data_IF_355859140164
#
_entry.id   IF_355859140164
#
_cell.length_a   1.000
_cell.length_b   1.000
_cell.length_c   1.000
_cell.angle_alpha   90.00
_cell.angle_beta   90.00
_cell.angle_gamma   90.00
#
_symmetry.space_group_name_H-M   'P 1'
#
loop_
_entity.id
_entity.type
_entity.pdbx_description
1 polymer ?
#
# COMPACT_ATOMS: atom_id res chain seq x y z
N UNK A 1 6.28 5.22 5.26
CA UNK A 1 5.16 5.12 6.33
C UNK A 1 5.04 3.92 7.21
N UNK A 2 5.77 2.88 6.97
CA UNK A 2 5.30 2.11 7.97
C UNK A 2 6.18 2.15 9.39
N UNK A 3 7.49 1.99 9.23
CA UNK A 3 8.29 2.58 9.80
C UNK A 3 8.13 4.09 11.06
N UNK A 4 7.91 4.71 10.60
CA UNK A 4 7.39 5.89 11.68
C UNK A 4 5.70 5.37 12.04
N UNK A 5 5.30 5.04 11.73
CA UNK A 5 3.80 4.60 12.31
C UNK A 5 4.38 3.27 13.38
N UNK A 6 4.95 2.59 13.16
CA UNK A 6 6.00 1.47 14.26
C UNK A 6 6.42 3.09 15.87
N UNK A 7 6.89 3.35 15.09
CA UNK A 7 7.64 4.78 16.04
C UNK A 7 5.96 5.96 16.50
N UNK A 8 5.41 6.08 16.22
CA UNK A 8 4.05 6.63 16.57
C UNK A 8 3.07 5.38 18.17
N UNK A 9 3.30 4.44 17.49
CA UNK A 9 2.62 3.76 18.46
C UNK A 9 2.87 3.10 19.83
N UNK A 10 4.27 3.13 19.48
CA UNK A 10 5.77 3.08 20.86
C UNK A 10 5.45 4.20 21.45
N UNK A 11 5.45 5.67 20.97
CA UNK A 11 5.08 6.86 21.59
C UNK A 11 4.11 7.06 22.23
N UNK A 12 2.93 6.44 22.00
CA UNK A 12 1.65 6.45 21.88
C UNK A 12 1.63 5.50 23.23
N UNK A 13 1.99 4.53 23.07
CA UNK A 13 1.87 3.67 24.34
C UNK A 13 2.53 3.87 25.27
N UNK A 14 3.28 3.99 25.25
CA UNK A 14 4.22 4.71 26.86
C UNK A 14 3.60 6.33 26.93
N UNK A 15 3.07 7.37 26.38
CA UNK A 15 2.53 8.46 26.53
C UNK A 15 1.24 8.25 27.22
N UNK A 16 0.54 6.94 26.51
CA UNK A 16 -0.97 7.01 27.17
C UNK A 16 -0.94 6.37 29.13
N UNK A 17 -0.02 6.10 28.80
CA UNK A 17 1.06 5.80 30.54
C UNK A 17 2.04 6.90 31.16
N UNK A 18 1.74 7.85 31.00
CA UNK A 18 2.55 8.73 31.50
C UNK A 18 4.11 8.57 31.49
N UNK A 19 4.69 7.71 31.05
CA UNK A 19 5.99 6.70 30.68
C UNK A 19 6.75 8.11 30.02
N UNK A 20 8.33 8.53 30.23
CA UNK A 20 8.94 8.80 29.48
C UNK A 20 8.94 10.14 28.44
N UNK A 21 8.19 11.30 29.23
CA UNK A 21 7.29 12.08 28.66
C UNK A 21 7.93 12.60 27.75
N UNK A 22 8.93 13.30 27.55
CA UNK A 22 9.69 14.44 27.31
C UNK A 22 10.23 13.65 26.12
N UNK A 23 11.16 12.28 26.14
CA UNK A 23 11.48 11.50 24.88
C UNK A 23 10.62 11.11 23.77
N UNK A 24 8.53 10.82 24.57
CA UNK A 24 8.09 10.00 24.04
C UNK A 24 7.41 11.34 23.15
N UNK A 25 7.31 12.21 23.37
CA UNK A 25 6.70 13.22 23.15
C UNK A 25 7.85 13.99 21.47
N UNK A 26 8.58 14.11 21.61
CA UNK A 26 9.72 14.00 20.77
C UNK A 26 9.57 13.45 19.85
N UNK A 27 9.41 11.91 20.36
CA UNK A 27 9.76 10.77 19.17
C UNK A 27 8.54 10.84 18.54
N UNK A 28 6.73 11.04 18.92
CA UNK A 28 5.71 11.13 18.54
C UNK A 28 5.28 12.05 17.56
N UNK A 29 6.38 13.40 17.36
CA UNK A 29 5.87 14.49 17.11
C UNK A 29 6.84 14.03 15.39
N UNK A 30 8.06 13.53 15.35
CA UNK A 30 8.93 12.93 14.80
C UNK A 30 8.15 11.63 13.59
N UNK A 31 7.70 10.70 14.21
CA UNK A 31 6.65 9.81 13.93
C UNK A 31 5.61 10.23 12.97
N UNK A 32 4.71 11.39 13.57
CA UNK A 32 3.34 12.33 12.75
C UNK A 32 4.17 12.72 11.71
N UNK A 33 4.95 13.62 11.91
CA UNK A 33 5.81 14.35 10.39
C UNK A 33 6.55 13.43 9.73
N UNK A 34 6.97 12.75 9.88
CA UNK A 34 7.53 11.37 9.21
C UNK A 34 6.28 10.51 8.71
N UNK A 35 5.45 10.42 8.76
CA UNK A 35 4.19 9.56 7.70
C UNK A 35 3.71 11.19 6.99
N UNK A 36 3.15 11.90 7.09
CA UNK A 36 3.10 13.00 6.50
C UNK A 36 3.95 13.24 5.01
N UNK A 37 5.25 13.42 5.36
CA UNK A 37 6.36 13.20 4.49
C UNK A 37 6.57 12.19 3.56
N UNK A 38 6.22 10.75 4.48
CA UNK A 38 6.57 9.84 4.06
C UNK A 38 5.07 10.03 2.66
N UNK A 39 4.29 10.26 2.89
CA UNK A 39 3.02 10.25 2.16
C UNK A 39 3.03 11.12 0.46
N UNK A 40 3.60 11.89 1.28
CA UNK A 40 3.91 13.17 0.00
C UNK A 40 4.65 12.45 -0.88
N UNK A 41 5.89 11.91 -0.23
CA UNK A 41 6.92 10.79 -1.21
C UNK A 41 5.76 10.04 -1.90
N UNK A 42 5.68 8.94 -1.71
CA UNK A 42 4.47 7.94 -1.80
C UNK A 42 3.27 8.39 -3.11
N UNK A 43 2.66 9.50 -2.56
CA UNK A 43 1.69 10.16 -3.57
C UNK A 43 2.45 10.59 -5.21
N UNK A 44 4.03 11.25 -4.97
CA UNK A 44 4.73 11.92 -5.86
C UNK A 44 5.16 10.48 -7.33
N UNK A 45 6.03 9.81 -5.76
CA UNK A 45 6.36 8.29 -6.92
C UNK A 45 4.93 7.09 -7.48
N UNK A 46 3.92 7.38 -6.46
CA UNK A 46 2.71 6.76 -7.24
C UNK A 46 2.14 7.10 -8.87
N UNK A 47 2.08 8.90 -8.99
CA UNK A 47 1.55 9.45 -9.93
C UNK A 47 2.57 9.16 -10.75
N UNK A 48 4.05 8.94 -10.84
CA UNK A 48 5.16 8.73 -11.81
C UNK A 48 4.55 7.12 -11.82
N UNK A 49 4.81 6.17 -10.98
CA UNK A 49 4.05 4.89 -11.54
C UNK A 49 2.99 4.61 -12.19
N UNK A 50 1.58 5.63 -11.95
CA UNK A 50 0.22 5.40 -12.73
C UNK A 50 0.85 5.49 -14.37
N UNK A 51 1.38 6.55 -14.52
CA UNK A 51 1.73 7.20 -15.76
C UNK A 51 2.58 6.14 -16.53
N UNK A 52 3.63 4.99 -15.85
CA UNK A 52 4.37 4.17 -16.64
C UNK A 52 3.15 2.98 -16.50
N UNK A 53 2.54 3.06 -15.18
CA UNK A 53 2.01 1.35 -15.86
C UNK A 53 0.68 1.95 -17.07
N UNK A 54 0.08 3.28 -17.50
CA UNK A 54 -0.74 3.32 -18.27
C UNK A 54 0.32 3.41 -19.72
N UNK A 55 1.58 3.36 -19.76
CA UNK A 55 2.07 3.33 -21.08
C UNK A 55 2.51 1.56 -21.29
N UNK A 56 2.94 0.92 -20.18
CA UNK A 56 3.50 -0.32 -20.37
C UNK A 56 2.32 -1.86 -19.86
N UNK A 57 1.41 -1.51 -19.10
CA UNK A 57 0.37 -2.09 -18.69
C UNK A 57 -0.81 -1.47 -18.53
N UNK A 58 -1.65 -1.55 -19.68
CA UNK A 58 -2.83 -0.46 -19.65
C UNK A 58 -3.91 -1.55 -19.19
N UNK A 59 -4.33 -2.42 -19.25
CA UNK A 59 -5.16 -3.55 -18.68
C UNK A 59 -5.21 -3.48 -17.32
N UNK A 60 -3.71 -3.52 -16.44
CA UNK A 60 -4.15 -2.95 -15.74
C UNK A 60 -4.36 -1.57 -14.62
N UNK A 61 -4.29 -0.60 -15.56
CA UNK A 61 -5.22 0.56 -14.86
C UNK A 61 -6.51 0.53 -15.15
N UNK A 62 -6.96 -0.05 -16.37
CA UNK A 62 -8.02 -0.21 -16.49
C UNK A 62 -9.03 -1.32 -15.61
N UNK A 63 -8.88 -2.05 -15.33
CA UNK A 63 -9.29 -2.85 -14.14
C UNK A 63 -9.24 -2.35 -13.20
N UNK A 64 -7.93 -1.58 -12.69
CA UNK A 64 -7.87 -0.72 -11.29
C UNK A 64 -9.21 0.63 -11.22
N UNK A 65 -9.48 0.96 -12.13
CA UNK A 65 -10.50 2.00 -12.60
C UNK A 65 -12.01 1.55 -12.92
N UNK A 66 -12.16 -0.07 -12.85
CA UNK A 66 -13.30 -0.63 -13.65
C UNK A 66 -14.01 0.22 -14.97
N UNK A 67 -12.58 0.35 -15.97
CA UNK A 67 -12.95 1.10 -16.93
C UNK A 67 -13.36 -0.09 -17.95
N UNK A 68 -14.65 -0.37 -19.08
CA UNK A 68 -15.00 -1.08 -19.32
C UNK A 68 -14.84 -0.97 -20.89
N UNK A 69 -14.92 0.38 -21.12
CA UNK A 69 -14.97 1.03 -22.73
C UNK A 69 -13.63 1.90 -22.86
N UNK A 70 -12.97 1.80 -24.20
CA UNK A 70 -12.04 3.16 -24.12
C UNK A 70 -12.83 4.46 -23.90
N UNK A 71 -12.17 5.64 -23.55
CA UNK A 71 -13.08 6.98 -23.20
C UNK A 71 -11.98 8.00 -23.29
N UNK A 72 -12.30 9.28 -23.29
CA UNK A 72 -11.23 10.75 -23.09
C UNK A 72 -12.18 11.56 -22.12
N UNK A 73 -11.43 12.68 -21.89
CA UNK A 73 -12.03 13.58 -21.35
C UNK A 73 -12.35 13.01 -20.35
N UNK A 74 -14.01 14.02 -20.01
CA UNK A 74 -15.14 14.07 -18.61
C UNK A 74 -14.97 12.55 -18.82
N UNK A 75 -15.32 11.54 -19.68
CA UNK A 75 -15.76 10.53 -19.75
C UNK A 75 -14.72 9.57 -19.12
N UNK A 76 -13.80 9.45 -19.03
CA UNK A 76 -12.27 9.28 -18.48
C UNK A 76 -12.04 9.94 -17.11
N UNK A 77 -12.78 9.07 -16.67
CA UNK A 77 -13.43 9.08 -15.18
C UNK A 77 -13.10 8.66 -14.06
N UNK A 78 -12.37 9.03 -12.82
CA UNK A 78 -11.64 8.26 -11.75
C UNK A 78 -13.08 7.45 -11.21
N UNK A 79 -12.71 5.95 -10.63
CA UNK A 79 -13.77 5.65 -10.18
C UNK A 79 -14.34 5.93 -8.33
N UNK A 80 -14.52 6.44 -7.49
CA UNK A 80 -14.69 6.37 -6.49
C UNK A 80 -15.09 5.14 -6.00
N UNK A 81 -16.47 4.23 -6.32
CA UNK A 81 -16.99 3.24 -5.88
C UNK A 81 -17.59 2.70 -7.64
N UNK A 82 -17.90 1.35 -7.64
CA UNK A 82 -18.41 0.86 -8.80
C UNK A 82 -18.70 -0.59 -8.64
N UNK A 83 -20.04 -1.05 -8.81
CA UNK A 83 -20.45 -2.38 -8.26
C UNK A 83 -20.48 -3.02 -10.32
N UNK A 84 -19.56 -3.70 -10.72
CA UNK A 84 -19.49 -4.51 -11.60
C UNK A 84 -20.41 -5.83 -11.84
N UNK A 85 -20.41 -6.14 -13.20
CA UNK A 85 -21.30 -7.36 -13.26
C UNK A 85 -20.29 -9.00 -13.03
N UNK A 86 -21.49 -9.73 -13.00
CA UNK A 86 -20.70 -10.71 -12.50
C UNK A 86 -19.78 -11.35 -13.52
N UNK A 87 -20.31 -11.24 -14.52
CA UNK A 87 -19.22 -11.61 -15.93
C UNK A 87 -17.95 -10.40 -15.80
N UNK A 88 -18.14 -9.56 -15.81
CA UNK A 88 -16.91 -8.37 -16.00
C UNK A 88 -16.77 -7.72 -16.87
N UNK A 89 -17.99 -7.46 -17.81
CA UNK A 89 -18.25 -6.81 -18.73
C UNK A 89 -18.53 -5.84 -18.59
N UNK A 90 -19.33 -5.35 -17.36
CA UNK A 90 -19.86 -3.82 -17.57
C UNK A 90 -20.21 -3.48 -16.07
N UNK A 91 -20.34 -2.13 -15.94
CA UNK A 91 -20.84 -1.47 -14.35
C UNK A 91 -22.46 -1.62 -14.66
N UNK A 92 -22.94 -1.88 -13.51
CA UNK A 92 -24.22 -1.75 -12.91
C UNK A 92 -24.54 -0.54 -12.55
N UNK A 93 -23.40 0.05 -11.70
CA UNK A 93 -23.70 1.88 -10.86
C UNK A 93 -22.05 1.72 -10.53
N UNK A 94 -22.05 3.41 -10.84
CA UNK A 94 -20.47 3.60 -10.13
C UNK A 94 -21.08 5.59 -9.75
N UNK A 95 -19.93 5.49 -8.64
CA UNK A 95 -19.77 6.91 -8.34
C UNK A 95 -18.30 7.15 -8.81
N UNK A 96 -18.39 8.62 -10.45
CA UNK A 96 -17.10 8.24 -10.28
C UNK A 96 -16.95 10.19 -10.73
N UNK A 97 -15.47 10.85 -10.61
CA UNK A 97 -15.17 11.90 -10.57
C UNK A 97 -14.91 12.50 -11.97
N UNK A 98 -15.34 13.13 -13.25
CA UNK A 98 -14.85 13.37 -14.55
C UNK A 98 -13.48 14.20 -14.78
N UNK A 99 -12.69 13.59 -15.26
CA UNK A 99 -11.59 14.39 -15.84
C UNK A 99 -10.64 13.80 -15.01
N UNK A 100 -10.83 13.28 -13.80
CA UNK A 100 -9.57 13.01 -12.91
C UNK A 100 -9.01 11.35 -13.31
N UNK A 101 -9.72 10.96 -14.26
CA UNK A 101 -9.12 9.60 -14.72
C UNK A 101 -7.74 9.70 -15.58
N UNK A 102 -8.33 10.61 -16.62
CA UNK A 102 -7.59 11.27 -17.80
C UNK A 102 -6.49 11.99 -17.62
N UNK A 103 -6.57 13.42 -16.50
CA UNK A 103 -5.56 13.82 -15.92
C UNK A 103 -4.70 12.81 -14.62
N UNK A 104 -4.99 11.68 -14.04
CA UNK A 104 -3.85 11.12 -13.87
C UNK A 104 -3.32 10.01 -14.61
N UNK A 105 -3.81 9.76 -15.26
CA UNK A 105 -3.27 8.60 -16.65
C UNK A 105 -2.37 9.23 -17.35
N UNK A 106 -2.63 10.64 -17.72
CA UNK A 106 -1.59 11.29 -18.80
C UNK A 106 -1.13 12.98 -18.68
N UNK A 107 -1.84 13.36 -17.66
CA UNK A 107 -1.47 14.70 -17.15
C UNK A 107 -2.35 15.88 -18.31
N UNK A 108 -3.47 15.28 -18.76
CA UNK A 108 -3.78 16.18 -20.00
C UNK A 108 -5.89 15.89 -19.39
N UNK A 109 -6.36 16.62 -19.16
CA UNK A 109 -7.70 16.49 -19.09
C UNK A 109 -8.31 16.30 -20.20
N UNK A 110 -7.78 16.14 -21.31
CA UNK A 110 -8.89 15.25 -22.42
C UNK A 110 -7.78 14.31 -22.62
N UNK A 111 -7.05 13.53 -22.08
CA UNK A 111 -6.36 12.47 -22.26
C UNK A 111 -7.28 11.22 -22.42
N UNK A 112 -7.10 10.19 -23.60
CA UNK A 112 -7.96 8.80 -23.50
C UNK A 112 -7.17 7.85 -22.89
N UNK A 113 -8.21 6.97 -22.12
CA UNK A 113 -7.64 5.94 -21.51
C UNK A 113 -8.25 4.54 -22.20
N UNK A 114 -7.44 3.83 -22.03
CA UNK A 114 -8.04 2.57 -23.04
C UNK A 114 -9.00 1.58 -22.29
N UNK A 115 -10.06 1.01 -22.23
CA UNK A 115 -10.62 -0.02 -21.23
C UNK A 115 -10.53 -1.43 -21.46
N UNK A 116 -10.86 -1.68 -20.98
CA UNK A 116 -11.00 -3.57 -20.32
C UNK A 116 -10.93 -4.13 -22.00
N UNK A 117 -12.79 -3.80 -22.39
CA UNK A 117 -12.93 -4.50 -23.54
C UNK A 117 -12.14 -4.51 -24.60
N UNK A 118 -12.08 -3.18 -25.15
CA UNK A 118 -11.17 -3.05 -26.58
C UNK A 118 -9.83 -3.48 -26.36
N UNK A 119 -9.29 -3.65 -25.34
CA UNK A 119 -8.18 -4.10 -25.00
C UNK A 119 -7.66 -5.66 -24.86
N UNK A 120 -8.83 -6.53 -24.26
CA UNK A 120 -9.29 -7.37 -24.46
C UNK A 120 -9.27 -8.04 -26.03
N UNK A 121 -9.79 -7.51 -26.61
CA UNK A 121 -10.13 -7.43 -28.07
C UNK A 121 -8.70 -7.55 -28.52
N UNK A 122 -7.96 -6.60 -28.34
CA UNK A 122 -6.51 -6.28 -29.58
C UNK A 122 -5.66 -7.43 -29.25
N UNK A 123 -5.78 -7.66 -27.44
CA UNK A 123 -4.76 -8.60 -27.05
C UNK A 123 -5.09 -9.96 -27.48
N UNK A 124 -6.07 -10.62 -28.11
CA UNK A 124 -6.61 -11.68 -28.18
C UNK A 124 -6.27 -11.55 -29.98
N UNK A 125 -5.79 -10.43 -30.17
CA UNK A 125 -5.52 -10.39 -31.70
C UNK A 125 -4.14 -10.97 -31.52
N UNK A 126 -3.25 -10.06 -31.04
CA UNK A 126 -1.88 -9.37 -30.68
C UNK A 126 -1.16 -11.03 -29.98
N UNK A 127 -1.53 -11.90 -29.02
CA UNK A 127 -1.28 -12.69 -28.70
C UNK A 127 -2.50 -13.46 -28.68
N UNK A 128 -3.03 -13.85 -29.78
CA UNK A 128 -3.38 -15.20 -30.12
C UNK A 128 -2.47 -16.58 -30.41
N UNK A 129 -0.90 -16.47 -30.16
CA UNK A 129 -0.22 -17.59 -30.21
C UNK A 129 -0.64 -18.50 -28.53
N UNK A 130 -0.74 -17.22 -27.72
CA UNK A 130 -0.87 -17.87 -26.29
C UNK A 130 -2.22 -18.95 -26.05
N UNK A 131 -2.92 -18.77 -26.91
CA UNK A 131 -3.86 -19.77 -26.96
C UNK A 131 -5.44 -18.92 -26.04
N UNK A 132 -5.07 -17.95 -25.13
CA UNK A 132 -5.73 -17.23 -24.21
C UNK A 132 -6.73 -16.75 -25.14
N UNK A 133 -7.79 -16.36 -24.79
CA UNK A 133 -9.05 -15.19 -25.06
C UNK A 133 -9.69 -14.39 -24.08
N UNK A 134 -8.71 -14.43 -23.09
CA UNK A 134 -9.51 -13.86 -21.96
C UNK A 134 -8.06 -13.45 -21.02
N UNK A 135 -7.22 -12.17 -21.61
CA UNK A 135 -6.29 -11.56 -20.83
C UNK A 135 -6.89 -10.43 -19.49
N UNK A 136 -7.88 -10.08 -18.83
CA UNK A 136 -8.41 -9.48 -17.77
C UNK A 136 -7.92 -10.26 -16.39
N UNK A 137 -7.09 -9.19 -15.71
CA UNK A 137 -6.76 -9.62 -14.75
C UNK A 137 -8.16 -10.23 -13.56
N UNK A 138 -8.36 -10.30 -12.10
CA UNK A 138 -9.34 -10.92 -11.61
C UNK A 138 -9.97 -9.16 -11.00
N UNK A 139 -10.86 -8.94 -12.15
CA UNK A 139 -11.26 -7.55 -11.98
C UNK A 139 -11.65 -7.21 -10.13
N UNK A 140 -12.99 -7.81 -9.86
CA UNK A 140 -12.87 -6.96 -8.30
C UNK A 140 -11.48 -7.07 -7.26
N UNK A 141 -10.36 -8.18 -7.26
CA UNK A 141 -9.15 -8.33 -6.50
C UNK A 141 -8.69 -6.92 -6.82
N UNK A 142 -8.34 -6.64 -8.10
CA UNK A 142 -7.64 -5.20 -8.44
C UNK A 142 -8.39 -3.75 -8.34
N UNK A 143 -9.30 -3.69 -8.54
CA UNK A 143 -10.07 -2.84 -8.46
C UNK A 143 -10.47 -2.71 -6.85
N UNK A 144 -10.18 -3.76 -5.64
CA UNK A 144 -10.96 -3.11 -4.90
C UNK A 144 -9.11 -3.00 -4.14
N UNK A 145 -7.85 -3.49 -4.78
CA UNK A 145 -6.94 -3.54 -4.02
C UNK A 145 -6.39 -2.47 -4.43
N UNK A 146 -6.62 -1.58 -5.34
CA UNK A 146 -5.94 -0.53 -5.68
C UNK A 146 -6.71 0.86 -4.43
N UNK A 147 -8.38 0.44 -4.55
CA UNK A 147 -8.72 1.85 -3.33
C UNK A 147 -8.36 1.38 -1.99
N UNK A 148 -8.24 -0.16 -1.40
CA UNK A 148 -8.04 0.16 -0.31
C UNK A 148 -6.30 0.10 -0.06
N UNK A 149 -5.39 0.11 -0.80
CA UNK A 149 -4.15 0.64 -0.44
C UNK A 149 -4.31 2.48 -0.67
N UNK A 150 -5.32 2.97 -1.38
CA UNK A 150 -5.07 4.29 -1.14
C UNK A 150 -5.82 5.12 0.10
N UNK A 151 -7.32 4.40 0.35
CA UNK A 151 -7.72 4.85 1.61
C UNK A 151 -6.95 4.31 2.75
N UNK A 152 -6.17 3.09 2.88
CA UNK A 152 -5.41 2.98 4.47
C UNK A 152 -4.40 4.26 4.29
N UNK A 153 -3.72 4.24 3.17
CA UNK A 153 -2.60 5.05 3.27
C UNK A 153 -2.91 6.52 3.72
N UNK A 154 -4.32 6.69 2.73
CA UNK A 154 -4.35 8.16 3.40
C UNK A 154 -4.91 8.65 4.53
N UNK A 155 -5.73 7.02 5.31
CA UNK A 155 -6.57 6.74 6.08
C UNK A 155 -5.51 7.63 7.04
N UNK A 156 -4.10 6.70 7.35
CA UNK A 156 -3.38 7.08 8.02
C UNK A 156 -2.54 8.26 8.41
N UNK A 157 -2.02 8.59 6.94
CA UNK A 157 -2.02 10.37 7.01
C UNK A 157 -2.85 11.23 7.46
N UNK A 158 -4.45 10.60 7.84
CA UNK A 158 -5.43 11.23 8.50
C UNK A 158 -4.81 11.28 10.03
N UNK A 159 -4.31 10.46 10.64
CA UNK A 159 -4.48 10.06 11.79
C UNK A 159 -3.08 11.05 11.97
N UNK A 160 -2.27 10.51 11.33
CA UNK A 160 -0.92 11.64 11.42
C UNK A 160 -1.55 13.79 11.66
N UNK A 161 -2.08 14.15 10.35
CA UNK A 161 -2.25 15.43 10.77
C UNK A 161 -3.05 15.56 11.62
N UNK A 162 -4.30 14.91 12.49
CA UNK A 162 -4.69 15.11 13.25
C UNK A 162 -4.04 14.97 14.67
N UNK A 163 -3.43 14.01 14.53
CA UNK A 163 -2.41 13.40 15.82
C UNK A 163 -1.24 15.18 16.13
N UNK A 164 -0.74 15.89 15.10
CA UNK A 164 0.23 17.50 15.07
C UNK A 164 -0.97 18.18 15.71
N UNK A 165 -2.50 17.75 14.60
CA UNK A 165 -2.86 18.97 14.97
C UNK A 165 -3.32 19.04 17.21
N UNK A 166 -3.93 18.04 17.49
CA UNK A 166 -3.89 17.64 18.75
C UNK A 166 -2.75 18.15 19.36
N UNK A 167 -1.65 17.88 19.11
CA UNK A 167 -0.38 17.40 20.07
C UNK A 167 0.38 19.04 19.50
N UNK A 168 -0.23 20.02 19.29
CA UNK A 168 0.65 21.19 19.00
C UNK A 168 1.01 22.03 19.82
N UNK A 169 1.46 22.86 20.04
CA UNK A 169 1.90 23.82 21.16
C UNK A 169 1.09 24.67 22.42
N UNK A 170 0.18 24.86 21.33
CA UNK A 170 -0.93 26.21 22.06
C UNK A 170 -2.29 24.77 22.12
N UNK A 171 -2.51 24.09 22.43
CA UNK A 171 -3.39 22.38 22.61
C UNK A 171 -3.65 22.71 24.31
N UNK A 172 -4.96 23.15 24.04
CA UNK A 172 -5.77 24.01 25.23
C UNK A 172 -6.21 22.39 26.16
N UNK A 173 -6.26 20.90 25.55
CA UNK A 173 -7.06 19.86 26.11
C UNK A 173 -5.55 19.21 26.30
N UNK A 174 -5.59 17.97 26.79
CA UNK A 174 -5.15 17.02 26.79
C UNK A 174 -5.53 16.03 25.65
N UNK A 175 -4.89 15.03 25.17
CA UNK A 175 -5.80 14.28 24.27
C UNK A 175 -6.27 13.12 25.27
N UNK A 176 -7.65 12.91 24.91
CA UNK A 176 -8.47 11.69 25.22
C UNK A 176 -7.91 10.43 25.26
N UNK A 177 -8.63 9.46 26.03
CA UNK A 177 -7.62 8.11 25.87
C UNK A 177 -7.99 7.35 24.56
N UNK A 178 -8.95 7.36 24.88
CA UNK A 178 -9.36 6.88 23.28
C UNK A 178 -8.30 7.38 21.74
N UNK A 179 -7.50 8.00 21.61
CA UNK A 179 -6.46 9.14 20.74
C UNK A 179 -5.82 8.10 20.86
N UNK A 180 -5.29 7.81 22.51
CA UNK A 180 -3.85 7.05 22.48
C UNK A 180 -4.48 5.61 21.63
N UNK A 181 -5.81 5.09 21.93
CA UNK A 181 -5.34 3.81 20.92
C UNK A 181 -5.65 3.98 19.72
N UNK A 182 -6.35 4.76 19.01
CA UNK A 182 -6.47 4.83 17.65
C UNK A 182 -4.53 5.11 17.33
N UNK A 183 -3.45 6.10 18.16
CA UNK A 183 -2.36 6.33 17.80
C UNK A 183 -1.59 5.07 17.67
N UNK A 184 -1.72 4.11 18.76
CA UNK A 184 -1.49 2.56 19.16
C UNK A 184 -1.43 1.90 17.42
N UNK A 185 -2.91 1.77 17.30
CA UNK A 185 -3.15 1.03 16.58
C UNK A 185 -3.26 1.39 14.99
N UNK A 186 -2.79 2.51 15.05
CA UNK A 186 -2.35 3.33 13.53
C UNK A 186 -1.49 2.22 12.43
N UNK A 187 -0.56 2.10 12.96
CA UNK A 187 0.41 1.67 12.21
C UNK A 187 0.11 0.54 10.91
N UNK A 188 -1.28 -0.53 11.23
CA UNK A 188 -1.53 -1.91 10.60
C UNK A 188 -1.56 -0.95 9.25
N UNK A 189 -2.50 0.29 9.40
CA UNK A 189 -3.09 1.19 8.11
C UNK A 189 -1.79 0.79 7.19
N UNK A 190 -0.32 1.32 7.53
CA UNK A 190 0.60 1.36 6.71
C UNK A 190 1.00 -0.23 5.94
N UNK A 191 0.75 -0.98 7.03
CA UNK A 191 1.32 -2.28 6.77
C UNK A 191 0.39 -3.01 5.70
N UNK A 192 -1.09 -2.73 6.02
CA UNK A 192 -2.64 -3.32 5.00
C UNK A 192 -2.08 -2.74 3.53
N UNK A 193 -2.34 -0.96 3.43
CA UNK A 193 -1.81 -0.39 2.50
C UNK A 193 -0.56 -1.10 1.40
N UNK A 194 0.55 -1.38 2.48
CA UNK A 194 1.53 -2.13 1.57
C UNK A 194 0.92 -3.57 0.78
N UNK A 195 0.41 -4.61 2.41
CA UNK A 195 0.10 -5.58 1.61
C UNK A 195 -1.05 -5.42 0.42
N UNK A 196 -1.86 -4.74 0.56
CA UNK A 196 -2.51 -4.51 -0.49
C UNK A 196 -2.29 -3.95 -1.71
N UNK A 197 -1.42 -3.30 -1.87
CA UNK A 197 -0.85 -2.77 -3.07
C UNK A 197 0.06 -3.64 -3.89
N UNK A 198 0.93 -4.58 -3.20
CA UNK A 198 1.75 -5.90 -3.82
C UNK A 198 0.60 -6.47 -3.94
N UNK A 199 -0.55 -7.04 -3.65
CA UNK A 199 -2.06 -8.21 -3.97
C UNK A 199 -2.60 -7.02 -5.34
N UNK A 200 -2.17 -6.02 -5.55
CA UNK A 200 -2.85 -5.21 -6.59
C UNK A 200 -2.34 -5.24 -7.93
N UNK A 201 -0.57 -5.10 -7.74
CA UNK A 201 0.55 -5.33 -8.67
C UNK A 201 0.46 -6.56 -9.50
N UNK A 202 0.48 -7.41 -8.27
CA UNK A 202 0.79 -8.98 -8.67
C UNK A 202 -1.31 -9.48 -9.34
N UNK A 203 -1.63 -8.96 -9.09
CA UNK A 203 -3.12 -9.95 -9.65
C UNK A 203 -3.43 -8.89 -10.37
N UNK A 204 -2.95 -8.01 -10.45
CA UNK A 204 -3.10 -7.39 -12.03
C UNK A 204 -2.21 -7.30 -13.14
N UNK A 205 -1.21 -8.21 -12.95
CA UNK A 205 -0.37 -8.24 -14.06
C UNK A 205 -1.09 -9.75 -14.16
N UNK A 206 -1.91 -10.65 -13.52
CA UNK A 206 -2.60 -11.82 -14.37
C UNK A 206 -3.34 -11.88 -15.62
N UNK A 207 -3.05 -12.74 -16.83
CA UNK A 207 -2.19 -13.41 -16.67
C UNK A 207 -0.92 -14.02 -16.79
N UNK A 208 -0.41 -12.90 -16.80
CA UNK A 208 1.12 -13.09 -17.45
C UNK A 208 2.01 -13.14 -16.13
N UNK A 209 3.27 -13.64 -15.98
CA UNK A 209 4.35 -13.59 -15.18
C UNK A 209 4.97 -12.34 -16.49
N UNK A 210 5.64 -12.46 -16.94
CA UNK A 210 6.17 -11.77 -18.00
C UNK A 210 5.21 -11.26 -18.97
N UNK A 211 5.00 -9.85 -18.97
CA UNK A 211 4.01 -9.07 -19.99
C UNK A 211 4.16 -9.43 -21.31
N UNK A 212 3.61 -9.92 -22.21
CA UNK A 212 4.16 -9.99 -23.80
C UNK A 212 4.78 -11.56 -23.82
N UNK A 213 5.13 -12.05 -22.81
CA UNK A 213 6.71 -12.74 -23.01
C UNK A 213 6.22 -13.92 -22.50
N UNK A 214 5.42 -14.13 -21.58
CA UNK A 214 5.32 -15.53 -20.80
C UNK A 214 3.99 -15.46 -19.37
N UNK A 215 2.90 -16.29 -19.85
CA UNK A 215 2.02 -17.01 -19.49
C UNK A 215 2.08 -17.34 -17.90
N UNK A 216 1.26 -17.21 -16.70
CA UNK A 216 1.15 -17.98 -15.74
C UNK A 216 1.39 -19.48 -15.86
N UNK A 217 0.17 -19.70 -16.78
CA UNK A 217 -0.09 -21.37 -16.97
C UNK A 217 1.60 -21.81 -17.54
N UNK A 218 2.10 -21.31 -18.44
CA UNK A 218 3.43 -21.61 -18.88
C UNK A 218 4.37 -21.80 -18.63
N UNK A 219 4.15 -21.12 -16.81
CA UNK A 219 5.60 -21.03 -15.71
C UNK A 219 5.18 -22.24 -14.64
N UNK A 220 4.48 -23.06 -14.54
CA UNK A 220 4.43 -24.23 -13.67
C UNK A 220 5.71 -25.51 -14.33
N UNK A 221 6.43 -26.02 -13.42
CA UNK A 221 6.74 -26.93 -13.16
C UNK A 221 6.35 -28.37 -13.93
N UNK A 222 7.13 -28.64 -14.93
CA UNK A 222 6.29 -30.27 -15.52
C UNK A 222 6.78 -31.41 -14.76
N UNK A 223 7.94 -31.42 -13.60
CA UNK A 223 8.20 -32.25 -12.86
C UNK A 223 7.79 -32.18 -11.36
N UNK A 224 6.69 -31.24 -11.12
CA UNK A 224 6.91 -31.42 -9.79
C UNK A 224 5.25 -31.54 -9.32
N UNK A 225 4.78 -32.53 -8.51
CA UNK A 225 3.31 -32.78 -8.17
C UNK A 225 2.90 -31.68 -7.54
N UNK A 226 1.01 -31.42 -7.52
CA UNK A 226 0.26 -30.64 -6.59
C UNK A 226 0.64 -30.93 -4.95
N UNK A 227 0.92 -32.44 -4.64
CA UNK A 227 1.18 -32.64 -3.63
C UNK A 227 2.76 -31.96 -2.83
N UNK A 228 3.78 -32.12 -3.51
CA UNK A 228 5.43 -31.56 -3.25
C UNK A 228 5.01 -29.61 -3.28
N UNK A 229 4.00 -29.61 -4.13
CA UNK A 229 3.85 -27.80 -3.92
C UNK A 229 2.89 -27.85 -2.57
N UNK A 230 1.94 -28.86 -2.14
CA UNK A 230 1.17 -28.03 -1.24
C UNK A 230 1.74 -28.70 0.44
N UNK A 231 2.89 -29.90 0.34
CA UNK A 231 3.81 -29.97 1.51
C UNK A 231 4.98 -28.79 1.56
N UNK A 232 5.05 -28.39 0.34
CA UNK A 232 6.52 -27.29 0.63
C UNK A 232 5.71 -25.81 1.06
N UNK A 233 4.06 -25.55 0.34
CA UNK A 233 3.62 -24.51 1.25
C UNK A 233 3.32 -24.57 2.67
N UNK A 234 3.02 -25.48 3.02
CA UNK A 234 2.76 -25.90 4.53
C UNK A 234 3.74 -25.63 5.58
N UNK A 235 4.93 -26.42 4.92
CA UNK A 235 6.22 -26.19 5.77
C UNK A 235 6.63 -24.71 6.07
N UNK A 236 6.67 -23.77 4.53
CA UNK A 236 7.46 -23.14 4.78
C UNK A 236 6.00 -22.12 5.70
N UNK A 237 4.79 -21.86 5.10
CA UNK A 237 3.71 -21.23 6.10
C UNK A 237 3.92 -21.77 7.50
N UNK A 238 4.26 -22.29 8.13
CA UNK A 238 4.50 -23.31 9.37
C UNK A 238 5.70 -22.51 9.66
N UNK A 239 6.62 -22.39 9.07
CA UNK A 239 8.25 -21.76 9.79
C UNK A 239 8.25 -20.43 9.72
N UNK A 240 7.46 -19.48 8.58
CA UNK A 240 7.05 -18.21 8.61
C UNK A 240 6.39 -17.80 9.88
N UNK A 241 5.33 -18.75 9.96
CA UNK A 241 4.45 -18.28 10.50
C UNK A 241 4.94 -18.60 12.82
N UNK A 242 5.62 -19.50 12.43
CA UNK A 242 6.61 -19.32 13.84
C UNK A 242 7.46 -18.34 14.18
N UNK A 243 7.90 -17.72 13.04
CA UNK A 243 9.34 -17.04 13.20
C UNK A 243 8.56 -15.60 13.10
N UNK A 244 7.11 -15.50 12.58
CA UNK A 244 6.65 -14.38 13.15
C UNK A 244 5.98 -13.95 14.25
N UNK A 245 5.14 -15.18 15.07
CA UNK A 245 5.32 -15.06 16.55
C UNK A 245 6.41 -14.53 17.21
N UNK A 246 7.82 -15.31 17.10
CA UNK A 246 9.10 -14.78 17.88
C UNK A 246 9.06 -13.62 17.69
N UNK A 247 9.29 -13.13 16.66
CA UNK A 247 9.68 -11.32 16.08
C UNK A 247 8.85 -10.98 16.48
N UNK A 248 7.24 -10.60 16.59
CA UNK A 248 6.38 -10.09 17.57
C UNK A 248 6.99 -9.97 18.66
N UNK A 249 6.49 -10.97 19.32
CA UNK A 249 7.07 -11.26 20.30
C UNK A 249 8.31 -10.13 21.15
N UNK A 250 9.53 -10.39 20.63
CA UNK A 250 10.37 -9.98 20.91
C UNK A 250 10.01 -8.37 20.38
N UNK A 251 9.84 -7.99 19.85
CA UNK A 251 9.27 -6.49 19.29
C UNK A 251 8.17 -5.65 20.30
N UNK A 252 6.98 -6.76 20.56
CA UNK A 252 6.52 -6.15 21.56
C UNK A 252 7.39 -5.73 22.73
N UNK A 253 8.14 -6.88 23.08
CA UNK A 253 8.98 -6.79 24.49
C UNK A 253 9.67 -5.86 24.79
N UNK A 254 10.74 -5.33 23.78
CA UNK A 254 11.54 -4.30 23.17
C UNK A 254 11.02 -3.08 23.43
N UNK A 255 9.79 -3.13 22.89
CA UNK A 255 8.57 -1.87 22.62
C UNK A 255 7.99 -1.21 24.14
N UNK A 256 7.90 -2.38 25.22
CA UNK A 256 7.59 -2.36 25.99
C UNK A 256 8.65 -1.62 27.03
N UNK A 257 10.01 -2.16 27.31
CA UNK A 257 10.66 -2.11 27.96
C UNK A 257 11.00 -0.38 27.68
N UNK A 258 11.20 0.17 27.03
CA UNK A 258 11.11 2.20 27.05
C UNK A 258 12.89 2.08 26.55
N UNK A 259 13.19 3.49 26.70
CA UNK A 259 14.43 3.58 26.17
C UNK A 259 14.94 3.24 27.51
N UNK A 260 16.58 3.21 27.57
CA UNK A 260 17.52 2.95 28.67
C UNK A 260 17.80 4.76 28.99
N UNK A 261 17.35 5.05 30.40
CA UNK A 261 17.80 6.58 30.95
C UNK A 261 19.08 6.31 31.24
N UNK A 262 19.56 5.13 31.67
CA UNK A 262 20.96 5.15 32.23
C UNK A 262 22.59 5.73 31.81
N UNK A 263 22.26 5.49 30.10
CA UNK A 263 23.37 6.44 29.26
C UNK A 263 23.31 7.51 29.49
N UNK A 264 24.12 8.14 30.54
CA UNK A 264 24.76 9.34 30.46
C UNK A 264 25.68 9.27 28.90
N UNK A 265 25.25 9.94 28.09
CA UNK A 265 26.15 10.11 27.01
C UNK A 265 27.19 10.81 28.16
N UNK A 266 28.49 10.61 28.09
CA UNK A 266 29.84 11.06 29.16
C UNK A 266 30.25 12.28 28.14
N UNK A 267 29.83 13.36 27.92
CA UNK A 267 30.57 14.70 27.08
C UNK A 267 31.66 14.85 27.75
N UNK A 268 32.37 13.99 28.25
CA UNK A 268 33.75 14.30 28.47
C UNK A 268 34.33 13.19 28.21
N UNK A 269 33.78 11.87 27.23
CA UNK A 269 34.51 10.93 26.96
C UNK A 269 35.73 11.24 26.12
N UNK A 270 36.94 11.26 26.20
CA UNK A 270 37.94 11.39 25.65
C UNK A 270 37.98 10.99 23.87
N UNK A 271 37.59 12.12 22.98
CA UNK A 271 37.74 11.65 21.91
C UNK A 271 38.65 10.92 21.21
N UNK A 272 38.80 9.45 20.79
CA UNK A 272 40.14 8.47 20.08
C UNK A 272 41.02 9.59 19.64
N UNK A 273 42.00 9.65 19.60
CA UNK A 273 43.03 10.55 19.03
C UNK A 273 43.76 9.67 17.77
N UNK A 274 42.93 10.32 16.48
CA UNK A 274 42.95 9.27 15.29
C UNK A 274 44.56 9.86 15.59
N UNK A 275 45.27 8.08 14.93
CA UNK A 275 46.26 7.87 15.03
C UNK A 275 46.71 7.74 13.42
N UNK A 276 47.52 8.53 12.72
CA UNK A 276 47.59 8.38 11.25
C UNK A 276 48.57 7.70 11.06
#
# INVERSE_FOLDING_TARGET
>A
MLATGVVISVSAWHLSRGQHVATMRKSLKFGLWGILVATAGVLLTGDQLGLAMVSTQPMKMAAAEAMFNSSCGADASFSLFSIGTPDGTGEIWSLRVPYLLAFLSTHDLNGCVEGINDLNAQYAQQFASTGLTEFTPVLWITYWAFRWMIGLGMLHAFVALVGLWITRKNAKREPAQWMWKIAIYSFPLSLGANIVGWVFTEMGRQPWIVFSLMTTKNGVSPGVSGVEVLISLISFTAIYAALAVVEVGLIVRAAKKGPDITEKHDEDAPVPSVVY
#
